data_IF_758057950646
#
_entry.id   IF_758057950646
#
_cell.length_a   1.000
_cell.length_b   1.000
_cell.length_c   1.000
_cell.angle_alpha   90.00
_cell.angle_beta   90.00
_cell.angle_gamma   90.00
#
_symmetry.space_group_name_H-M   'P 1'
#
loop_
_entity.id
_entity.type
_entity.pdbx_description
1 polymer ?
#
# COMPACT_ATOMS: atom_id res chain seq x y z
N UNK A 1 -13.65 25.84 -6.29
CA UNK A 1 -13.15 25.15 -4.59
C UNK A 1 -13.72 24.16 -4.39
N UNK A 2 -13.36 23.27 -4.01
CA UNK A 2 -13.93 21.81 -4.13
C UNK A 2 -15.18 22.21 -2.35
N UNK A 3 -16.32 21.64 -2.64
CA UNK A 3 -16.92 21.95 -1.56
C UNK A 3 -16.97 20.85 -0.09
N UNK A 4 -16.65 21.37 0.91
CA UNK A 4 -16.44 20.42 1.95
C UNK A 4 -18.14 19.55 2.38
N UNK A 5 -17.69 18.63 2.29
CA UNK A 5 -19.35 17.59 2.82
C UNK A 5 -19.51 18.00 4.61
N UNK A 6 -20.48 18.61 4.73
CA UNK A 6 -20.87 18.62 6.18
C UNK A 6 -21.89 17.82 6.77
N UNK A 7 -21.74 17.03 6.06
CA UNK A 7 -22.91 15.32 6.55
C UNK A 7 -21.72 14.53 7.12
N UNK A 8 -22.00 13.46 8.64
CA UNK A 8 -21.06 13.18 8.72
C UNK A 8 -21.54 11.55 8.38
N UNK A 9 -20.41 10.68 8.08
CA UNK A 9 -20.54 9.36 7.32
C UNK A 9 -21.64 8.71 7.75
N UNK A 10 -23.12 7.80 7.36
CA UNK A 10 -23.67 6.96 7.67
C UNK A 10 -23.30 5.40 8.40
N UNK A 11 -22.46 4.79 7.58
CA UNK A 11 -22.42 3.55 8.21
C UNK A 11 -21.55 3.61 9.64
N UNK A 12 -21.72 2.68 10.02
CA UNK A 12 -20.55 2.26 11.27
C UNK A 12 -19.35 2.10 11.70
N UNK A 13 -18.77 3.07 12.08
CA UNK A 13 -17.40 2.90 12.22
C UNK A 13 -16.92 2.54 13.59
N UNK A 14 -16.11 1.33 13.65
CA UNK A 14 -15.94 0.49 14.62
C UNK A 14 -13.88 0.60 14.48
N UNK A 15 -13.53 0.38 16.07
CA UNK A 15 -12.20 0.61 16.16
C UNK A 15 -11.86 -0.86 17.17
N UNK A 16 -11.11 -1.70 16.48
CA UNK A 16 -10.71 -2.90 17.69
C UNK A 16 -8.83 -3.38 17.42
N UNK A 17 -8.58 -4.01 18.06
CA UNK A 17 -6.97 -4.27 17.98
C UNK A 17 -6.68 -5.74 17.80
N UNK A 18 -5.62 -5.73 16.67
CA UNK A 18 -4.99 -7.07 16.49
C UNK A 18 -3.60 -7.57 16.48
N UNK A 19 -3.73 -8.00 17.67
CA UNK A 19 -2.10 -8.57 18.35
C UNK A 19 -1.68 -9.68 17.53
N UNK A 20 -0.67 -9.52 17.17
CA UNK A 20 0.27 -10.59 16.03
C UNK A 20 1.61 -10.63 16.42
N UNK A 21 2.27 -11.64 16.66
CA UNK A 21 3.49 -12.35 16.97
C UNK A 21 4.15 -12.40 15.64
N UNK A 22 3.57 -12.02 14.61
CA UNK A 22 4.73 -12.24 13.08
C UNK A 22 4.65 -10.74 12.82
N UNK A 23 3.89 -9.66 13.59
CA UNK A 23 5.20 -8.15 13.41
C UNK A 23 6.16 -8.23 14.78
N UNK A 24 6.49 -9.27 15.19
CA UNK A 24 7.57 -9.12 16.23
C UNK A 24 8.53 -8.44 14.93
N UNK A 25 9.53 -7.66 15.42
CA UNK A 25 10.29 -6.47 14.96
C UNK A 25 11.75 -6.21 15.51
N UNK A 26 12.57 -5.60 14.62
CA UNK A 26 13.75 -5.29 15.55
C UNK A 26 13.86 -3.75 15.72
N UNK A 27 12.71 -2.65 15.43
CA UNK A 27 12.69 -1.84 15.93
C UNK A 27 12.19 -1.49 17.35
N UNK A 28 11.13 -2.34 17.52
CA UNK A 28 10.70 -2.52 18.90
C UNK A 28 9.26 -1.54 18.39
N UNK A 29 8.81 -1.71 17.61
CA UNK A 29 7.53 -1.44 16.93
C UNK A 29 6.56 -2.62 17.90
N UNK A 30 4.86 -1.76 18.34
CA UNK A 30 4.09 -2.36 19.12
C UNK A 30 3.74 -3.97 17.67
N UNK A 31 3.85 -4.97 18.35
CA UNK A 31 2.96 -6.00 17.65
C UNK A 31 1.32 -6.04 17.75
N UNK A 32 0.21 -5.07 18.64
CA UNK A 32 -0.66 -5.11 18.63
C UNK A 32 -0.91 -3.17 17.58
N UNK A 33 -2.05 -3.66 16.83
CA UNK A 33 -2.30 -2.61 15.69
C UNK A 33 -3.82 -2.63 15.93
N UNK A 34 -3.86 -1.62 15.38
CA UNK A 34 -5.61 -0.69 15.68
C UNK A 34 -5.91 -1.28 14.41
N UNK A 35 -7.40 -1.36 14.04
CA UNK A 35 -7.92 -1.95 12.66
C UNK A 35 -9.27 -1.04 13.16
N UNK A 36 -9.37 0.01 11.87
CA UNK A 36 -10.87 0.47 11.52
C UNK A 36 -11.24 -0.37 10.82
N UNK A 37 -12.87 -0.45 11.21
CA UNK A 37 -13.90 -0.85 10.20
C UNK A 37 -15.08 -0.11 10.01
N UNK A 38 -15.16 0.22 9.07
CA UNK A 38 -16.70 0.95 8.69
C UNK A 38 -17.02 -0.22 7.35
N UNK A 39 -18.26 -0.35 8.45
CA UNK A 39 -20.04 -0.99 8.14
C UNK A 39 -20.75 -0.25 7.08
N UNK A 40 -21.14 -0.01 6.49
CA UNK A 40 -21.63 0.17 5.08
C UNK A 40 -23.32 0.59 6.00
N UNK A 41 -24.06 1.25 5.81
CA UNK A 41 -25.10 1.70 6.22
C UNK A 41 -25.94 0.75 5.38
N UNK A 42 -25.88 0.70 4.22
CA UNK A 42 -26.62 -0.58 2.96
C UNK A 42 -26.30 -2.09 3.64
N UNK A 43 -25.62 -2.60 4.79
CA UNK A 43 -25.19 -4.07 5.17
C UNK A 43 -25.96 -3.92 6.22
N UNK A 44 -27.31 -4.41 5.89
CA UNK A 44 -28.96 -4.74 6.87
C UNK A 44 -28.80 -5.49 7.71
N UNK A 45 -28.23 -6.76 7.26
CA UNK A 45 -28.46 -8.25 8.25
C UNK A 45 -26.73 -8.54 8.40
N UNK A 46 -26.73 -9.21 9.37
CA UNK A 46 -25.46 -10.02 10.00
C UNK A 46 -25.56 -11.22 9.56
N UNK A 47 -26.92 -12.49 8.60
CA UNK A 47 -27.17 -13.36 7.95
C UNK A 47 -26.61 -12.97 6.56
N UNK A 48 -26.08 -12.35 6.06
CA UNK A 48 -25.60 -11.67 5.03
C UNK A 48 -24.01 -11.85 5.19
N UNK A 49 -22.91 -12.10 3.58
CA UNK A 49 -21.60 -11.86 3.85
C UNK A 49 -21.48 -10.38 2.99
N UNK A 50 -20.68 -9.89 3.11
CA UNK A 50 -20.24 -8.68 2.30
C UNK A 50 -18.98 -8.79 1.67
N UNK A 51 -18.73 -7.99 0.99
CA UNK A 51 -17.22 -7.60 0.35
C UNK A 51 -16.64 -7.18 1.67
N UNK A 52 -15.25 -7.58 1.16
CA UNK A 52 -14.21 -6.87 2.13
C UNK A 52 -13.21 -5.95 1.26
N UNK A 53 -13.04 -4.70 1.57
CA UNK A 53 -11.87 -4.15 1.15
C UNK A 53 -10.67 -3.38 2.06
N UNK A 54 -9.59 -3.89 1.69
CA UNK A 54 -8.49 -3.35 3.05
C UNK A 54 -7.62 -2.04 2.07
N UNK A 55 -7.76 -1.02 2.26
CA UNK A 55 -6.84 0.25 2.63
C UNK A 55 -5.30 -0.04 2.60
N UNK A 56 -4.35 -0.08 2.52
CA UNK A 56 -3.22 -0.03 2.27
C UNK A 56 -2.66 1.35 2.17
N UNK A 57 -2.30 1.81 3.49
CA UNK A 57 -1.64 3.03 3.46
C UNK A 57 0.15 3.75 2.90
N UNK A 58 0.12 4.46 2.41
CA UNK A 58 1.05 5.40 1.66
C UNK A 58 2.74 5.15 3.03
N UNK A 59 3.24 5.61 2.41
CA UNK A 59 4.56 6.21 3.26
C UNK A 59 4.32 7.03 4.14
N UNK A 60 4.61 7.43 5.38
CA UNK A 60 4.20 8.21 6.47
C UNK A 60 2.78 8.44 6.64
N UNK A 61 2.32 7.52 6.76
CA UNK A 61 0.55 7.87 7.31
C UNK A 61 0.42 6.01 7.29
N UNK A 62 -1.38 6.04 7.77
CA UNK A 62 -1.43 4.99 8.14
C UNK A 62 -3.03 4.71 7.58
N UNK A 63 -3.57 3.63 7.54
CA UNK A 63 -4.78 4.06 7.22
C UNK A 63 -6.37 4.63 7.49
N UNK A 64 -5.87 4.49 9.08
CA UNK A 64 -6.61 5.35 10.14
C UNK A 64 -6.43 7.00 9.95
N UNK A 65 -5.79 7.27 8.90
CA UNK A 65 -5.24 8.56 8.13
C UNK A 65 -6.71 8.87 7.63
N UNK A 66 -7.46 8.27 6.59
CA UNK A 66 -8.48 8.35 5.58
C UNK A 66 -9.62 8.28 6.52
N UNK A 67 -9.65 7.94 7.53
CA UNK A 67 -10.94 8.12 8.71
C UNK A 67 -11.34 9.62 9.39
N UNK A 68 -10.10 10.41 9.24
CA UNK A 68 -9.78 11.90 9.45
C UNK A 68 -10.77 13.17 8.66
N UNK A 69 -10.99 14.41 9.47
CA UNK A 69 -11.71 14.79 9.09
C UNK A 69 -10.71 15.80 8.00
N UNK A 70 -11.03 16.76 6.99
CA UNK A 70 -10.18 17.01 5.76
C UNK A 70 -10.59 17.84 5.39
N UNK A 71 -9.84 19.41 5.57
CA UNK A 71 -10.36 20.65 4.78
C UNK A 71 -10.55 20.73 3.53
N UNK A 72 -12.23 21.20 2.94
CA UNK A 72 -12.39 20.92 1.77
C UNK A 72 -12.38 20.06 1.09
N UNK A 73 -12.25 18.95 1.84
CA UNK A 73 -12.15 17.46 0.64
C UNK A 73 -13.32 16.66 1.60
N UNK A 74 -13.90 15.35 0.85
CA UNK A 74 -14.25 14.71 1.75
C UNK A 74 -13.71 13.58 2.74
N UNK A 75 -14.02 12.71 3.82
CA UNK A 75 -12.98 11.20 4.38
C UNK A 75 -13.22 10.72 3.32
N UNK A 76 -12.32 9.45 3.51
CA UNK A 76 -13.17 8.42 2.35
C UNK A 76 -14.51 7.68 3.25
N UNK A 77 -14.72 7.93 4.03
CA UNK A 77 -16.06 6.91 4.48
C UNK A 77 -17.23 8.20 3.86
N UNK A 78 -17.01 9.29 3.99
CA UNK A 78 -17.77 10.43 3.09
C UNK A 78 -18.04 10.36 1.25
N UNK A 79 -16.82 9.55 1.11
CA UNK A 79 -16.84 9.05 -0.27
C UNK A 79 -17.44 7.78 -0.42
N UNK A 80 -17.21 6.58 0.02
CA UNK A 80 -18.22 5.74 0.29
C UNK A 80 -19.50 5.95 0.14
N UNK A 81 -20.32 6.75 1.29
CA UNK A 81 -21.48 7.09 1.39
C UNK A 81 -22.04 8.07 0.46
N UNK A 82 -21.33 8.70 -0.45
CA UNK A 82 -21.46 9.11 -1.75
C UNK A 82 -21.99 8.32 -3.45
N UNK A 83 -20.76 7.71 -2.93
CA UNK A 83 -20.52 6.39 -4.61
C UNK A 83 -21.88 5.02 -4.45
N UNK A 84 -22.33 5.14 -2.71
CA UNK A 84 -23.41 4.30 -2.71
C UNK A 84 -24.59 4.77 -2.75
N UNK A 85 -24.99 6.64 -2.27
CA UNK A 85 -26.17 7.24 -3.04
C UNK A 85 -26.10 7.14 -4.10
N UNK A 86 -24.98 7.46 -5.42
CA UNK A 86 -24.80 7.83 -6.89
C UNK A 86 -25.01 5.93 -7.61
N UNK A 87 -25.27 4.63 -6.47
CA UNK A 87 -25.74 3.64 -6.91
C UNK A 87 -24.23 3.07 -8.09
N UNK A 88 -23.22 3.57 -7.25
CA UNK A 88 -21.98 3.05 -7.89
C UNK A 88 -21.32 1.72 -6.90
N UNK A 89 -21.78 2.21 -5.44
CA UNK A 89 -21.29 0.84 -4.59
C UNK A 89 -22.79 0.50 -3.73
N UNK A 90 -23.05 -0.60 -3.52
CA UNK A 90 -23.87 -1.56 -2.64
C UNK A 90 -23.12 -1.88 -1.34
N UNK A 91 -23.91 -2.60 -0.67
CA UNK A 91 -23.06 -2.88 0.75
C UNK A 91 -21.91 -3.47 0.67
N UNK A 92 -21.01 -3.32 1.57
CA UNK A 92 -19.30 -3.68 1.92
C UNK A 92 -19.28 -3.10 2.84
N UNK A 93 -17.78 -3.93 3.56
CA UNK A 93 -17.15 -3.66 4.80
C UNK A 93 -15.85 -3.61 4.39
N UNK A 94 -15.77 -2.32 4.69
CA UNK A 94 -13.77 -1.00 4.58
C UNK A 94 -13.29 -1.23 5.81
N UNK A 95 -11.96 -1.72 5.51
CA UNK A 95 -10.70 -1.95 6.32
C UNK A 95 -9.71 -0.93 6.46
N UNK A 96 -9.70 -0.41 8.01
CA UNK A 96 -8.55 0.86 8.00
C UNK A 96 -7.26 0.29 8.61
N UNK A 97 -6.81 -1.05 8.15
CA UNK A 97 -5.03 -1.19 9.34
C UNK A 97 -4.38 0.06 9.64
N UNK A 98 -3.54 0.34 10.99
CA UNK A 98 -2.86 0.67 11.10
C UNK A 98 -1.20 -0.01 10.96
N UNK A 99 -0.62 0.40 9.92
CA UNK A 99 0.46 -0.26 9.18
C UNK A 99 1.47 0.63 9.03
N UNK A 100 1.75 1.88 10.46
CA UNK A 100 2.51 2.67 10.01
C UNK A 100 4.03 2.28 10.98
N UNK A 101 5.07 1.98 11.11
CA UNK A 101 6.53 1.44 11.50
C UNK A 101 7.25 3.00 11.68
N UNK A 102 8.21 2.82 12.38
CA UNK A 102 9.28 4.17 13.33
C UNK A 102 10.22 4.40 12.22
N UNK A 103 10.33 3.72 10.84
CA UNK A 103 10.60 4.22 9.73
C UNK A 103 9.63 4.95 9.14
N UNK A 104 8.63 4.67 9.42
CA UNK A 104 7.60 5.47 8.18
C UNK A 104 6.42 4.62 7.76
N UNK A 105 7.25 3.40 7.64
CA UNK A 105 6.02 2.45 6.54
C UNK A 105 7.03 1.10 6.55
N UNK A 106 6.48 0.03 5.93
CA UNK A 106 7.04 -1.54 5.87
C UNK A 106 6.76 -2.12 4.48
N UNK A 107 6.29 -1.80 3.26
CA UNK A 107 5.84 -1.47 2.02
C UNK A 107 4.98 -3.16 1.73
N UNK A 108 4.44 -3.55 3.44
CA UNK A 108 3.51 -4.25 2.79
C UNK A 108 4.21 -5.78 2.79
N UNK A 109 5.80 -6.00 3.00
CA UNK A 109 6.58 -7.12 2.61
C UNK A 109 6.51 -7.85 3.97
N UNK A 110 7.10 -8.63 4.25
CA UNK A 110 7.41 -9.55 5.05
C UNK A 110 8.82 -9.32 5.44
N UNK A 111 9.95 -8.64 6.34
CA UNK A 111 10.94 -8.71 6.73
C UNK A 111 10.91 -8.65 8.08
N UNK A 112 12.38 -8.96 8.79
CA UNK A 112 13.05 -9.74 9.79
C UNK A 112 13.43 -8.18 10.97
N UNK A 113 13.05 -6.76 10.07
CA UNK A 113 13.21 -5.59 10.75
C UNK A 113 11.83 -4.75 10.75
N UNK A 114 11.07 -5.00 9.85
CA UNK A 114 9.39 -4.28 10.28
C UNK A 114 8.58 -5.00 10.73
N UNK A 115 8.52 -6.22 10.95
CA UNK A 115 7.83 -7.57 10.63
C UNK A 115 6.84 -8.10 9.58
N UNK A 116 6.34 -9.18 9.47
CA UNK A 116 5.98 -10.30 8.78
C UNK A 116 4.49 -9.58 8.39
N UNK A 117 4.36 -8.23 7.72
CA UNK A 117 3.40 -7.43 6.84
C UNK A 117 2.40 -8.21 5.95
N UNK A 118 3.21 -8.46 5.24
CA UNK A 118 2.65 -9.60 3.78
C UNK A 118 1.76 -10.70 4.11
N UNK A 119 2.28 -11.69 5.20
CA UNK A 119 1.51 -12.13 5.77
C UNK A 119 0.96 -11.94 6.46
N UNK A 120 0.91 -11.34 7.67
CA UNK A 120 -0.08 -10.55 8.58
C UNK A 120 -1.62 -9.97 7.97
N UNK A 121 -1.53 -9.94 6.64
CA UNK A 121 -2.53 -9.15 6.22
C UNK A 121 -3.37 -10.31 5.63
N UNK A 122 -2.92 -11.36 5.40
CA UNK A 122 -4.03 -12.65 4.49
C UNK A 122 -4.09 -13.90 5.44
N UNK A 123 -3.62 -13.54 7.08
CA UNK A 123 -3.67 -14.60 8.16
C UNK A 123 -4.18 -14.07 8.92
N UNK A 124 -3.73 -12.47 9.91
CA UNK A 124 -4.29 -12.74 11.42
C UNK A 124 -5.16 -11.68 11.42
N UNK A 125 -4.91 -10.32 10.22
CA UNK A 125 -6.39 -9.88 10.20
C UNK A 125 -7.70 -10.08 9.72
N UNK A 126 -7.55 -10.60 8.38
CA UNK A 126 -8.29 -11.98 7.71
C UNK A 126 -9.18 -12.28 9.21
N UNK A 127 -8.39 -13.43 9.80
CA UNK A 127 -9.06 -14.07 10.89
C UNK A 127 -9.75 -13.27 11.72
N UNK A 128 -8.99 -12.28 11.84
CA UNK A 128 -9.77 -11.24 12.89
C UNK A 128 -11.25 -10.58 12.36
N UNK A 129 -11.08 -10.19 11.35
CA UNK A 129 -12.14 -9.75 10.67
C UNK A 129 -13.56 -10.81 10.30
N UNK A 130 -12.87 -12.20 9.67
CA UNK A 130 -14.28 -13.10 9.71
C UNK A 130 -14.63 -13.74 11.28
N UNK A 131 -14.10 -13.66 12.02
CA UNK A 131 -14.36 -13.74 13.77
C UNK A 131 -15.43 -12.73 13.56
N UNK A 132 -15.46 -11.69 13.40
CA UNK A 132 -16.36 -10.38 14.12
C UNK A 132 -16.97 -9.27 12.94
N UNK A 133 -17.43 -9.76 11.69
CA UNK A 133 -17.89 -9.49 10.76
C UNK A 133 -18.49 -10.48 10.18
N UNK A 134 -19.65 -9.80 9.46
CA UNK A 134 -20.43 -10.97 8.28
C UNK A 134 -19.60 -10.51 6.84
N UNK A 135 -17.95 -10.49 6.82
CA UNK A 135 -17.43 -10.68 5.35
C UNK A 135 -17.55 -12.08 4.72
N UNK A 136 -17.72 -11.62 3.76
CA UNK A 136 -17.27 -13.17 2.78
C UNK A 136 -15.92 -13.73 3.11
N UNK A 137 -15.61 -14.91 3.35
CA UNK A 137 -14.59 -15.76 3.54
C UNK A 137 -14.23 -16.36 2.30
N UNK A 138 -14.55 -16.23 1.35
CA UNK A 138 -13.64 -16.81 0.08
C UNK A 138 -13.36 -15.30 -0.17
N UNK A 139 -11.70 -15.75 -1.22
CA UNK A 139 -10.81 -14.97 -2.10
C UNK A 139 -11.70 -13.88 -2.56
N UNK A 140 -12.84 -14.31 -3.64
CA UNK A 140 -13.80 -13.73 -4.28
C UNK A 140 -14.32 -12.59 -3.95
N UNK A 141 -14.61 -13.23 -2.84
CA UNK A 141 -15.28 -11.85 -1.57
C UNK A 141 -14.34 -10.19 -1.11
N UNK A 142 -12.41 -10.46 -1.42
CA UNK A 142 -12.03 -10.05 -1.19
C UNK A 142 -11.09 -8.36 -1.96
N UNK A 143 -10.75 -7.23 -1.90
CA UNK A 143 -10.39 -7.02 -2.63
C UNK A 143 -9.14 -5.43 -1.72
N UNK A 144 -7.72 -5.13 -2.34
CA UNK A 144 -6.92 -4.57 -1.86
C UNK A 144 -7.14 -3.02 -2.37
N UNK A 145 -6.50 -1.98 -1.88
CA UNK A 145 -6.40 -1.09 -2.76
C UNK A 145 -5.14 0.13 -1.83
N UNK A 146 -4.80 0.82 -2.78
CA UNK A 146 -3.80 1.98 -1.89
C UNK A 146 -3.28 2.89 -3.33
N UNK A 147 -2.24 3.53 -2.02
CA UNK A 147 -1.23 4.78 -3.25
C UNK A 147 0.06 4.39 -3.12
N UNK A 148 1.16 4.84 -3.89
CA UNK A 148 2.21 4.87 -3.30
C UNK A 148 2.93 3.78 -2.64
N UNK A 149 3.43 3.31 -2.22
CA UNK A 149 3.91 2.15 -0.81
C UNK A 149 2.48 0.93 -0.59
N UNK A 150 1.39 1.67 -0.92
CA UNK A 150 0.08 0.95 -0.16
C UNK A 150 -0.50 0.28 -1.77
N UNK A 151 -0.20 1.17 -2.64
CA UNK A 151 -0.38 1.04 -4.47
C UNK A 151 0.37 -0.45 -4.76
N UNK A 152 1.76 -0.47 -4.43
CA UNK A 152 2.91 -1.26 -4.39
C UNK A 152 2.17 -2.71 -3.63
N UNK A 153 1.90 -1.85 -2.20
CA UNK A 153 1.29 -3.55 -1.11
C UNK A 153 0.56 -4.00 -1.94
N UNK A 154 -0.57 -3.07 -2.16
CA UNK A 154 -2.13 -3.91 -3.03
C UNK A 154 -1.46 -4.92 -4.06
N UNK A 155 -0.28 -4.63 -5.07
CA UNK A 155 0.28 -5.08 -6.07
C UNK A 155 0.58 -6.44 -5.70
N UNK A 156 1.78 -5.96 -4.21
CA UNK A 156 2.29 -7.29 -4.25
C UNK A 156 2.26 -7.83 -3.38
N UNK A 157 0.84 -8.27 -2.93
CA UNK A 157 0.00 -9.15 -2.42
C UNK A 157 -0.88 -9.85 -3.59
N UNK A 158 -1.21 -9.67 -4.54
CA UNK A 158 -1.67 -9.80 -6.10
C UNK A 158 -0.55 -10.84 -6.77
N UNK A 159 0.67 -10.07 -6.71
CA UNK A 159 1.67 -11.39 -7.50
C UNK A 159 2.33 -12.43 -6.28
N UNK A 160 2.41 -12.09 -5.12
CA UNK A 160 2.36 -13.37 -4.35
C UNK A 160 1.62 -14.32 -3.55
N UNK A 161 0.77 -13.40 -3.60
CA UNK A 161 -0.63 -13.88 -2.53
C UNK A 161 -1.81 -14.00 -2.77
N UNK A 162 -2.05 -14.09 -4.02
CA UNK A 162 -3.53 -13.63 -5.02
C UNK A 162 -4.35 -14.63 -4.80
N UNK A 163 -3.96 -16.32 -4.15
CA UNK A 163 -4.55 -17.11 -4.06
C UNK A 163 -6.19 -16.46 -2.35
N UNK A 164 -5.59 -15.50 -1.53
CA UNK A 164 -6.25 -14.68 -0.56
C UNK A 164 -7.11 -13.74 -1.65
N UNK A 165 -6.94 -12.99 -2.86
CA UNK A 165 -7.65 -11.64 -2.66
C UNK A 165 -7.88 -12.32 -4.60
N UNK A 166 -9.27 -11.39 -4.67
CA UNK A 166 -9.75 -11.65 -6.10
C UNK A 166 -9.49 -9.95 -6.75
N UNK A 167 -9.46 -8.93 -6.17
CA UNK A 167 -9.29 -7.71 -7.26
C UNK A 167 -8.13 -7.03 -6.23
N UNK A 168 -7.16 -5.68 -7.18
CA UNK A 168 -6.96 -4.74 -6.34
C UNK A 168 -6.73 -3.25 -6.94
N UNK A 169 -6.25 -2.51 -6.62
CA UNK A 169 -6.57 -0.83 -7.29
C UNK A 169 -4.82 -0.15 -6.39
N UNK A 170 -4.06 0.22 -7.36
CA UNK A 170 -2.92 0.28 -7.29
C UNK A 170 -2.95 1.53 -8.19
N UNK A 171 -2.73 2.59 -7.20
CA UNK A 171 -2.79 4.24 -7.30
C UNK A 171 -1.43 4.57 -7.55
N UNK A 172 -0.83 5.05 -8.31
CA UNK A 172 0.97 5.84 -8.19
C UNK A 172 1.83 4.44 -7.71
N UNK A 173 1.96 3.32 -7.43
CA UNK A 173 2.29 2.01 -6.67
C UNK A 173 4.45 2.22 -7.71
N UNK A 174 4.56 1.60 -6.07
CA UNK A 174 6.04 1.75 -6.64
C UNK A 174 6.44 0.55 -7.65
N UNK A 175 7.22 1.29 -8.50
CA UNK A 175 7.04 -0.12 -9.85
C UNK A 175 8.31 0.38 -10.56
N UNK A 176 9.41 -0.12 -11.04
CA UNK A 176 10.18 0.29 -12.12
C UNK A 176 11.24 0.94 -11.35
N UNK A 177 11.65 0.31 -10.62
CA UNK A 177 12.94 0.55 -9.26
C UNK A 177 13.96 1.25 -9.98
N UNK A 178 14.74 1.22 -11.04
CA UNK A 178 15.62 1.89 -11.47
C UNK A 178 15.83 3.24 -12.05
N UNK A 179 14.48 3.49 -12.43
CA UNK A 179 14.38 4.82 -12.75
C UNK A 179 13.10 5.43 -11.41
N UNK A 180 12.74 4.73 -10.35
CA UNK A 180 11.92 5.24 -9.51
C UNK A 180 12.78 5.94 -8.40
N UNK A 181 13.60 4.82 -8.39
CA UNK A 181 13.87 5.32 -6.79
C UNK A 181 15.27 5.83 -7.13
N UNK A 182 16.07 6.15 -8.11
CA UNK A 182 17.56 6.52 -8.89
C UNK A 182 17.73 7.90 -7.88
N UNK A 183 16.88 9.12 -8.32
CA UNK A 183 16.72 10.09 -7.55
C UNK A 183 16.56 10.30 -6.21
N UNK A 184 15.90 9.41 -5.53
CA UNK A 184 16.08 9.26 -4.47
C UNK A 184 17.21 8.75 -3.25
N UNK A 185 17.64 7.70 -4.22
CA UNK A 185 19.15 7.12 -3.43
C UNK A 185 20.09 8.44 -3.52
N UNK A 186 20.21 8.97 -4.92
CA UNK A 186 21.28 9.93 -4.77
C UNK A 186 20.98 11.26 -3.87
N UNK A 187 19.83 11.50 -3.21
CA UNK A 187 19.22 12.54 -2.44
C UNK A 187 19.46 11.86 -0.84
N UNK A 188 19.44 10.83 -0.87
CA UNK A 188 19.71 10.25 0.95
C UNK A 188 21.48 10.34 0.68
N UNK A 189 22.33 9.71 -0.59
CA UNK A 189 23.69 9.93 -0.35
C UNK A 189 24.33 11.80 -0.40
N UNK A 190 23.60 12.77 -1.15
CA UNK A 190 23.51 14.13 -0.85
C UNK A 190 23.24 14.57 1.01
N UNK A 191 22.19 13.75 1.45
CA UNK A 191 21.65 14.19 2.29
C UNK A 191 22.73 13.52 3.71
N UNK A 192 23.27 12.59 3.29
CA UNK A 192 23.87 11.94 4.39
C UNK A 192 25.58 13.05 4.49
N UNK A 193 26.12 13.20 3.62
CA UNK A 193 26.69 14.22 3.30
C UNK A 193 26.90 15.54 3.27
N UNK A 194 25.71 16.27 3.36
CA UNK A 194 25.33 16.98 4.34
C UNK A 194 25.61 17.56 5.74
N UNK A 195 24.62 16.51 6.08
CA UNK A 195 24.91 16.14 7.77
C UNK A 195 26.29 15.66 8.01
N UNK A 196 27.20 14.94 7.33
CA UNK A 196 28.18 14.73 7.95
C UNK A 196 28.51 13.52 8.41
N UNK A 197 27.75 12.70 8.47
CA UNK A 197 27.14 11.38 9.37
C UNK A 197 27.35 10.33 8.35
N UNK A 198 26.91 9.31 9.34
CA UNK A 198 26.84 7.58 8.26
C UNK A 198 24.97 7.69 8.26
N UNK A 199 24.97 6.76 7.40
CA UNK A 199 23.56 6.39 7.40
C UNK A 199 22.47 6.02 9.03
N UNK A 200 22.88 5.59 9.78
CA UNK A 200 22.85 5.27 11.50
C UNK A 200 22.78 6.73 12.23
N UNK A 201 23.83 6.84 11.60
CA UNK A 201 24.02 8.71 12.57
C UNK A 201 23.17 9.30 12.15
N UNK A 202 22.42 9.29 10.42
CA UNK A 202 21.51 10.23 10.64
C UNK A 202 20.28 9.99 11.20
N UNK A 203 19.54 8.29 11.33
CA UNK A 203 18.11 8.11 11.25
C UNK A 203 18.61 8.06 13.00
N UNK A 204 19.90 8.38 14.06
CA UNK A 204 20.14 8.61 15.65
C UNK A 204 19.03 10.28 15.37
N UNK A 205 19.83 10.58 14.37
CA UNK A 205 19.96 12.30 14.71
C UNK A 205 18.32 12.43 14.83
N UNK A 206 17.34 11.76 13.27
CA UNK A 206 16.27 11.91 12.93
C UNK A 206 15.28 11.60 14.16
N UNK A 207 15.48 10.60 14.97
CA UNK A 207 14.51 9.73 16.14
C UNK A 207 14.67 11.06 17.48
N UNK A 208 15.91 11.75 17.49
CA UNK A 208 16.01 12.87 18.61
C UNK A 208 15.10 13.97 18.25
N UNK A 209 14.85 14.84 16.88
CA UNK A 209 14.29 15.81 16.29
C UNK A 209 13.21 15.85 17.03
N UNK A 210 12.35 16.70 16.83
CA UNK A 210 11.25 17.48 17.62
C UNK A 210 10.07 17.45 16.71
N UNK A 211 11.13 18.18 15.55
CA UNK A 211 10.33 18.32 14.08
C UNK A 211 11.10 17.59 12.88
N UNK A 212 10.20 16.53 11.63
CA UNK A 212 11.07 16.40 10.73
C UNK A 212 11.07 17.43 9.62
N UNK A 213 12.24 17.60 8.94
CA UNK A 213 12.12 18.36 7.91
C UNK A 213 11.77 17.59 6.41
N UNK A 214 11.89 18.14 4.69
CA UNK A 214 11.63 17.43 3.35
C UNK A 214 12.88 16.27 3.65
N UNK A 215 14.36 16.61 3.98
CA UNK A 215 15.36 15.93 3.44
C UNK A 215 15.24 14.62 4.44
N UNK A 216 14.80 15.20 6.02
CA UNK A 216 14.57 14.02 7.04
C UNK A 216 13.72 12.86 6.09
N UNK A 217 12.49 13.43 5.78
CA UNK A 217 11.24 12.16 4.79
C UNK A 217 11.79 11.87 3.85
N UNK A 218 12.31 11.97 3.41
CA UNK A 218 12.77 11.36 2.20
C UNK A 218 14.13 10.33 2.34
N UNK A 219 15.21 10.89 3.64
CA UNK A 219 16.08 9.96 4.02
C UNK A 219 15.49 8.63 4.73
N UNK A 220 14.25 8.75 5.44
CA UNK A 220 13.59 7.68 6.02
C UNK A 220 12.83 7.04 5.27
N UNK A 221 12.51 7.50 3.81
CA UNK A 221 11.89 6.67 2.83
C UNK A 221 12.85 5.55 2.72
N UNK A 222 14.36 6.34 2.38
CA UNK A 222 15.02 5.20 1.71
C UNK A 222 15.58 4.09 2.99
N UNK A 223 15.86 4.57 4.06
CA UNK A 223 16.07 3.94 4.74
C UNK A 223 15.01 2.48 5.22
N UNK A 224 13.66 3.46 5.20
CA UNK A 224 12.21 1.94 5.33
C UNK A 224 12.57 1.25 4.02
N UNK A 225 12.78 1.30 3.37
CA UNK A 225 13.43 0.48 1.72
C UNK A 225 14.07 -0.37 2.04
N UNK A 226 15.50 0.17 2.54
CA UNK A 226 16.16 -0.81 3.20
C UNK A 226 15.93 -1.86 4.05
N UNK A 227 14.91 -1.71 4.74
CA UNK A 227 14.64 -2.67 5.83
C UNK A 227 13.34 -3.31 5.00
N UNK A 228 12.95 -2.51 4.48
CA UNK A 228 11.74 -3.82 3.78
C UNK A 228 12.49 -4.73 2.42
N UNK A 229 13.22 -4.48 1.57
CA UNK A 229 13.86 -4.94 0.78
C UNK A 229 15.20 -5.97 0.76
N UNK A 230 15.88 -5.48 1.88
CA UNK A 230 17.30 -5.85 1.91
C UNK A 230 17.83 -5.75 3.72
N UNK A 231 16.61 -6.38 3.80
CA UNK A 231 17.34 -6.03 5.83
C UNK A 231 18.10 -6.51 6.55
N UNK A 232 18.78 -5.73 7.31
CA UNK A 232 19.92 -6.24 8.15
C UNK A 232 20.04 -6.09 9.39
N UNK A 233 19.13 -7.38 9.71
CA UNK A 233 18.32 -7.34 11.01
C UNK A 233 19.82 -7.16 12.43
N UNK A 234 21.11 -7.61 12.01
CA UNK A 234 21.98 -7.38 13.28
C UNK A 234 22.59 -6.12 12.67
N UNK A 235 22.60 -5.14 11.88
CA UNK A 235 22.91 -3.99 12.04
C UNK A 235 21.90 -3.03 12.63
N UNK A 236 22.19 -1.57 13.64
CA UNK A 236 21.29 -0.52 14.11
C UNK A 236 20.53 -0.69 13.08
N UNK A 237 18.56 0.10 13.83
CA UNK A 237 17.84 0.06 12.43
C UNK A 237 17.73 -0.64 11.72
N UNK A 238 18.41 -1.99 11.31
CA UNK A 238 18.15 -3.19 10.33
C UNK A 238 18.76 -2.80 8.96
N UNK A 239 19.04 -1.56 8.80
CA UNK A 239 19.31 -0.74 7.38
C UNK A 239 20.71 -0.59 7.16
N UNK A 240 20.78 -0.80 5.66
CA UNK A 240 22.07 -1.31 5.02
C UNK A 240 21.58 -0.62 3.45
N UNK A 241 22.02 0.34 2.73
CA UNK A 241 22.44 1.32 1.87
C UNK A 241 22.59 0.43 0.76
N UNK A 242 21.92 0.27 -0.67
CA UNK A 242 22.40 -0.50 -1.71
C UNK A 242 23.47 0.60 -2.82
N UNK A 243 24.15 1.30 -2.13
CA UNK A 243 24.92 1.88 -2.78
C UNK A 243 25.77 2.42 -1.68
N UNK A 244 27.45 2.55 -2.07
CA UNK A 244 28.30 3.33 -0.90
C UNK A 244 28.31 4.19 -0.60
N UNK A 245 28.21 4.85 0.12
CA UNK A 245 27.66 5.95 0.46
C UNK A 245 29.15 6.84 0.67
N UNK A 246 30.00 7.00 -0.11
CA UNK A 246 30.90 8.21 -0.50
C UNK A 246 31.07 7.71 -1.98
N UNK A 247 31.05 6.36 -2.69
CA UNK A 247 31.24 6.95 -3.69
C UNK A 247 30.33 6.75 -4.96
N UNK A 248 28.70 6.76 -4.37
CA UNK A 248 27.59 6.76 -4.66
C UNK A 248 27.75 5.14 -5.49
N UNK A 249 28.44 4.10 -6.02
CA UNK A 249 29.09 3.13 -6.53
C UNK A 249 27.81 2.22 -5.92
N UNK A 250 27.11 1.50 -7.22
CA UNK A 250 25.79 0.22 -6.18
C UNK A 250 26.41 -0.81 -6.03
N UNK A 251 25.97 -1.34 -4.80
CA UNK A 251 26.22 -2.30 -4.47
C UNK A 251 25.33 -3.88 -4.96
N UNK A 252 25.95 -4.62 -6.25
CA UNK A 252 25.11 -4.82 -6.98
C UNK A 252 24.35 -6.17 -6.24
N UNK A 253 24.83 -6.51 -5.28
CA UNK A 253 24.06 -7.73 -4.40
C UNK A 253 22.46 -7.46 -3.89
N UNK A 254 23.12 -6.30 -3.09
CA UNK A 254 21.68 -5.68 -2.44
C UNK A 254 21.16 -5.13 -3.47
N UNK A 255 21.25 -4.49 -4.94
CA UNK A 255 20.47 -3.86 -5.87
C UNK A 255 19.51 -4.68 -6.39
N UNK A 256 20.43 -5.94 -6.33
CA UNK A 256 19.57 -7.40 -7.07
C UNK A 256 17.85 -7.58 -5.73
N UNK A 257 18.24 -7.38 -4.32
CA UNK A 257 17.53 -7.65 -3.82
C UNK A 257 16.11 -7.18 -3.52
N UNK A 258 16.93 -6.03 -4.09
CA UNK A 258 15.50 -4.75 -4.22
C UNK A 258 14.91 -5.19 -5.31
N UNK A 259 15.50 -5.40 -6.38
CA UNK A 259 14.84 -5.54 -7.67
C UNK A 259 14.11 -7.14 -7.62
N UNK A 260 14.03 -8.03 -6.49
CA UNK A 260 13.31 -9.24 -6.79
C UNK A 260 11.96 -8.39 -6.49
N UNK A 261 11.74 -7.01 -5.78
CA UNK A 261 10.53 -7.06 -5.03
C UNK A 261 9.87 -5.99 -6.32
N UNK A 262 10.66 -5.94 -7.20
CA UNK A 262 10.04 -4.68 -8.30
C UNK A 262 8.91 -5.46 -9.07
N UNK A 263 7.77 -4.80 -9.21
CA UNK A 263 6.68 -5.69 -9.45
C UNK A 263 6.73 -5.53 -11.53
N UNK A 264 8.05 -4.61 -11.58
CA UNK A 264 7.99 -4.66 -13.04
C UNK A 264 9.11 -5.93 -13.78
N UNK A 265 9.89 -6.34 -12.65
CA UNK A 265 10.84 -7.61 -12.51
C UNK A 265 9.93 -8.82 -12.12
N UNK A 266 8.96 -8.44 -11.12
CA UNK A 266 7.82 -9.61 -10.61
C UNK A 266 7.00 -10.41 -11.86
N UNK A 267 6.59 -9.70 -12.63
CA UNK A 267 5.56 -10.08 -13.19
C UNK A 267 6.56 -10.43 -14.84
N UNK A 268 7.94 -10.88 -14.71
CA UNK A 268 8.33 -11.23 -15.44
C UNK A 268 8.00 -12.81 -15.28
N UNK A 269 8.76 -13.63 -14.07
CA UNK A 269 8.13 -15.03 -13.16
C UNK A 269 6.51 -16.01 -13.85
N UNK A 270 6.89 -16.86 -14.31
CA UNK A 270 5.57 -17.23 -14.74
C UNK A 270 4.34 -17.41 -13.90
N UNK A 271 5.27 -18.25 -12.33
CA UNK A 271 4.08 -17.92 -11.67
C UNK A 271 3.70 -16.89 -10.71
N UNK A 272 4.33 -15.93 -10.86
CA UNK A 272 3.04 -14.95 -10.31
C UNK A 272 2.72 -14.16 -11.57
N UNK A 273 2.78 -14.17 -12.94
CA UNK A 273 1.86 -14.10 -13.89
C UNK A 273 1.22 -14.32 -13.50
N UNK A 274 0.77 -16.26 -13.71
CA UNK A 274 -0.26 -16.96 -13.30
C UNK A 274 -1.26 -16.53 -12.49
N UNK A 275 -0.77 -15.82 -10.96
CA UNK A 275 -1.77 -15.47 -10.19
C UNK A 275 -2.45 -14.09 -10.62
N UNK A 276 -2.03 -13.49 -11.06
CA UNK A 276 -1.94 -12.26 -11.69
C UNK A 276 -3.53 -12.62 -12.98
N UNK A 277 -3.18 -13.68 -13.71
CA UNK A 277 -3.96 -13.36 -14.60
C UNK A 277 -5.32 -14.96 -13.70
N UNK A 278 -5.17 -14.89 -12.89
CA UNK A 278 -6.59 -15.65 -11.72
C UNK A 278 -7.26 -14.95 -11.56
N UNK A 279 -6.70 -13.70 -11.31
CA UNK A 279 -7.69 -12.48 -10.51
C UNK A 279 -9.13 -12.28 -11.41
N UNK A 280 -9.97 -11.55 -10.67
CA UNK A 280 -11.32 -10.94 -11.55
C UNK A 280 -10.64 -9.47 -11.67
N UNK A 281 -9.94 -8.69 -11.29
CA UNK A 281 -9.56 -7.82 -11.39
C UNK A 281 -8.77 -6.95 -11.21
N UNK A 282 -7.56 -6.60 -11.67
CA UNK A 282 -6.67 -5.49 -11.26
C UNK A 282 -6.81 -4.11 -12.27
N UNK A 283 -6.89 -2.75 -11.26
CA UNK A 283 -6.61 -1.48 -11.65
C UNK A 283 -5.42 -0.53 -10.69
N UNK A 284 -4.55 -0.79 -12.15
CA UNK A 284 -3.81 0.30 -11.97
C UNK A 284 -3.77 1.90 -12.77
N UNK A 285 -3.31 2.64 -11.80
CA UNK A 285 -3.25 4.06 -12.52
C UNK A 285 -2.12 4.97 -11.97
N UNK A 286 -1.62 5.98 -12.61
CA UNK A 286 -0.55 6.88 -12.41
C UNK A 286 -0.74 7.91 -13.29
N UNK A 287 -0.79 8.72 -12.27
CA UNK A 287 -0.35 10.47 -12.95
C UNK A 287 1.07 10.87 -13.74
N UNK A 288 0.46 11.39 -15.00
CA UNK A 288 1.32 11.57 -15.76
C UNK A 288 2.43 12.77 -15.45
N UNK A 289 2.45 13.42 -14.37
CA UNK A 289 3.22 14.46 -13.57
C UNK A 289 4.10 14.05 -12.58
N UNK A 290 3.62 12.61 -12.20
CA UNK A 290 4.28 12.54 -10.88
C UNK A 290 5.78 12.49 -11.08
N UNK A 291 5.91 13.13 -10.02
CA UNK A 291 7.13 13.59 -9.50
C UNK A 291 8.50 12.47 -9.19
N UNK A 292 8.08 11.09 -8.40
CA UNK A 292 8.60 10.09 -8.36
C UNK A 292 8.67 9.28 -9.27
N UNK A 293 8.73 9.59 -10.89
CA UNK A 293 9.04 9.16 -12.00
C UNK A 293 7.77 7.72 -12.03
N UNK A 294 6.79 7.24 -11.33
CA UNK A 294 6.23 5.85 -10.97
C UNK A 294 5.49 5.76 -12.68
N UNK A 295 5.01 6.88 -13.44
CA UNK A 295 4.46 6.48 -14.56
C UNK A 295 5.20 5.54 -15.27
N UNK A 296 6.29 5.80 -15.92
CA UNK A 296 7.23 5.16 -16.54
C UNK A 296 7.72 3.26 -16.05
N UNK A 297 7.49 2.68 -14.52
CA UNK A 297 7.22 1.87 -14.12
C UNK A 297 5.75 1.49 -14.25
N UNK A 298 4.83 2.29 -14.14
CA UNK A 298 3.42 1.80 -14.33
C UNK A 298 3.15 1.49 -16.02
N UNK A 299 3.87 1.71 -17.07
CA UNK A 299 3.64 1.62 -18.20
C UNK A 299 4.83 0.38 -18.82
N UNK A 300 5.80 0.29 -17.99
CA UNK A 300 6.50 -0.96 -18.37
C UNK A 300 5.73 -1.82 -17.68
N UNK A 301 5.37 -1.88 -16.55
CA UNK A 301 4.27 -2.91 -15.94
C UNK A 301 3.07 -3.32 -16.89
N UNK A 302 2.44 -2.22 -17.64
CA UNK A 302 1.19 -2.43 -17.83
C UNK A 302 1.95 -3.34 -19.41
N UNK A 303 3.15 -2.96 -20.04
CA UNK A 303 3.89 -3.69 -21.40
C UNK A 303 4.15 -5.07 -21.20
N UNK A 304 4.46 -5.47 -20.01
CA UNK A 304 4.90 -6.25 -19.67
C UNK A 304 3.85 -7.66 -19.60
N UNK A 305 2.57 -7.06 -19.05
CA UNK A 305 1.28 -8.05 -18.61
C UNK A 305 0.32 -8.05 -19.89
N UNK A 306 0.59 -7.17 -20.81
CA UNK A 306 -0.26 -7.20 -22.55
C UNK A 306 0.72 -8.27 -22.83
N UNK A 307 1.97 -8.55 -23.19
CA UNK A 307 3.00 -9.28 -23.54
C UNK A 307 2.96 -10.86 -22.96
N UNK A 308 2.25 -10.69 -22.15
CA UNK A 308 1.79 -11.99 -21.40
C UNK A 308 0.48 -12.16 -21.68
N UNK A 309 -0.22 -11.80 -22.20
CA UNK A 309 -2.03 -11.71 -22.50
C UNK A 309 -2.79 -11.83 -21.12
N UNK A 310 -2.31 -10.78 -20.12
CA UNK A 310 -2.85 -10.29 -19.00
C UNK A 310 -3.81 -9.49 -19.00
N UNK A 311 -5.07 -9.53 -18.45
CA UNK A 311 -5.76 -8.38 -18.32
C UNK A 311 -5.42 -7.33 -17.28
N UNK A 312 -5.22 -5.99 -17.39
CA UNK A 312 -5.52 -5.27 -16.21
C UNK A 312 -6.31 -3.48 -17.33
N UNK A 313 -7.07 -2.97 -16.05
CA UNK A 313 -7.64 -1.55 -16.44
C UNK A 313 -6.48 -0.27 -16.06
N UNK A 314 -5.80 -0.43 -16.67
CA UNK A 314 -4.98 0.70 -16.84
C UNK A 314 -5.15 2.03 -17.18
N UNK A 315 -4.84 3.07 -16.42
CA UNK A 315 -5.27 4.39 -16.67
C UNK A 315 -4.00 5.82 -15.98
N UNK A 316 -4.11 6.80 -17.49
CA UNK A 316 -2.68 7.56 -17.05
C UNK A 316 -4.05 9.25 -16.81
N UNK A 317 -3.90 9.67 -15.47
CA UNK A 317 -4.39 11.04 -15.89
C UNK A 317 -3.49 12.47 -15.01
N UNK A 318 -3.95 13.74 -16.01
CA UNK A 318 -3.12 14.40 -15.87
C UNK A 318 -2.84 15.24 -14.73
N UNK A 319 -2.07 14.67 -13.63
CA UNK A 319 -1.86 14.93 -12.62
C UNK A 319 -0.51 14.79 -11.79
N UNK A 320 0.13 14.64 -10.95
CA UNK A 320 0.67 14.46 -9.54
C UNK A 320 0.99 13.01 -9.14
N UNK A 321 1.73 13.22 -8.15
CA UNK A 321 1.81 12.06 -7.04
C UNK A 321 0.95 12.65 -6.10
N UNK A 322 0.58 13.62 -5.92
CA UNK A 322 -0.15 14.47 -4.31
C UNK A 322 -1.56 14.61 -4.73
N UNK A 323 -2.53 14.49 -3.29
CA UNK A 323 -3.75 14.62 -3.67
C UNK A 323 -4.59 13.75 -4.71
N UNK A 324 -4.33 12.97 -4.90
CA UNK A 324 -5.64 12.06 -6.21
C UNK A 324 -5.96 10.56 -4.97
N UNK A 325 -6.48 11.25 -3.93
CA UNK A 325 -7.58 10.58 -3.58
C UNK A 325 -9.13 10.44 -4.39
N UNK A 326 -9.88 11.44 -5.48
CA UNK A 326 -10.41 11.30 -6.75
C UNK A 326 -10.35 10.61 -7.21
N UNK A 327 -9.26 10.02 -7.41
CA UNK A 327 -8.86 8.06 -8.19
C UNK A 327 -9.80 7.18 -7.83
N UNK A 328 -10.07 7.58 -6.27
CA UNK A 328 -10.91 6.48 -5.57
C UNK A 328 -12.51 6.23 -6.51
N UNK A 329 -12.72 7.59 -6.81
CA UNK A 329 -14.09 7.48 -7.21
C UNK A 329 -14.44 6.33 -8.73
N UNK A 330 -13.19 6.09 -9.41
CA UNK A 330 -12.60 4.85 -11.14
C UNK A 330 -12.64 3.91 -9.96
N UNK A 331 -11.23 4.03 -9.04
CA UNK A 331 -11.29 2.63 -8.55
C UNK A 331 -12.07 1.52 -7.42
N UNK A 332 -12.63 2.77 -6.55
CA UNK A 332 -13.56 1.52 -6.12
C UNK A 332 -14.94 0.76 -6.42
N UNK A 333 -15.84 1.72 -7.51
CA UNK A 333 -16.95 1.13 -8.32
C UNK A 333 -16.36 -0.07 -9.07
N UNK A 334 -15.00 0.16 -9.91
CA UNK A 334 -14.48 -0.97 -10.23
C UNK A 334 -14.89 -2.05 -9.66
N UNK A 335 -13.42 -2.15 -8.46
CA UNK A 335 -13.30 -3.27 -7.98
C UNK A 335 -14.49 -3.74 -7.22
N UNK A 336 -15.39 -2.84 -6.81
CA UNK A 336 -16.98 -3.41 -6.06
C UNK A 336 -17.75 -4.88 -7.40
N UNK A 337 -17.70 -4.07 -8.12
CA UNK A 337 -18.35 -4.80 -9.74
C UNK A 337 -17.05 -5.84 -9.65
N UNK A 338 -15.88 -6.01 -10.00
CA UNK A 338 -15.21 -7.35 -9.63
C UNK A 338 -15.74 -8.50 -8.70
N UNK A 339 -15.91 -7.73 -7.63
CA UNK A 339 -16.27 -8.91 -6.74
C UNK A 339 -17.72 -9.22 -6.38
N UNK A 340 -18.60 -8.47 -7.34
CA UNK A 340 -19.88 -8.85 -6.91
C UNK A 340 -20.66 -9.45 -8.24
N UNK A 341 -20.06 -9.22 -9.50
CA UNK A 341 -20.23 -9.67 -10.88
C UNK A 341 -19.70 -11.02 -11.07
N UNK A 342 -18.67 -11.76 -10.51
CA UNK A 342 -18.10 -12.83 -10.40
C UNK A 342 -19.00 -13.72 -9.71
N UNK A 343 -19.85 -13.54 -8.78
CA UNK A 343 -20.53 -13.79 -7.19
C UNK A 343 -22.23 -14.73 -8.27
N UNK A 344 -22.42 -13.64 -9.23
CA UNK A 344 -23.46 -14.34 -10.55
C UNK A 344 -23.04 -15.03 -11.16
N UNK A 345 -22.11 -15.46 -11.66
CA UNK A 345 -21.68 -16.12 -13.02
C UNK A 345 -20.94 -17.69 -12.16
N UNK A 346 -20.82 -17.67 -10.74
CA UNK A 346 -20.57 -18.94 -9.83
C UNK A 346 -21.55 -19.36 -9.88
#
# INVERSE_FOLDING_TARGET
MPRHPFTPPRGRLEMFEVTSERLTNTLGDPISRQVGVYRSSLCESDDDQYPLFVDLAAFTNSALGHLGWKAFSETLLQRIDRLEDEGQLGPAIWVFPDSFTSLGGNQFVDSPVTGQWATWLHTDLLEALEARYPVRKDPGGRALFGKSSGGFGALHQMLNHGEHWAAAACHSGDMGFELGYAADLSHALLYLEQQGVSHIGALDRIQAKKRLGGGDFQFLMIAALCASYDPAPDQPWGVQLPLDSFTGERIEARWLNWLAFDPFTQVQDDQKARRLAGLSGLFIDCGRRDQYHLVYGARRFKAACEARGLGLRFEEFDDTHSGIDYRLDVSLPYLYAQLTEAAISS
#
